data_IF_302981957927
#
_entry.id   IF_302981957927
#
_cell.length_a   1.000
_cell.length_b   1.000
_cell.length_c   1.000
_cell.angle_alpha   90.00
_cell.angle_beta   90.00
_cell.angle_gamma   90.00
#
_symmetry.space_group_name_H-M   'P 1'
#
loop_
_entity.id
_entity.type
_entity.pdbx_description
1 polymer ?
#
# COMPACT_ATOMS: atom_id res chain seq x y z
N UNK A 1 -21.98 2.97 -0.24
CA UNK A 1 -21.28 1.60 -0.28
C UNK A 1 -20.43 2.07 0.80
N UNK A 2 -19.93 0.84 1.84
CA UNK A 2 -19.01 0.83 2.44
C UNK A 2 -17.26 0.78 2.32
N UNK A 3 -16.59 1.64 2.55
CA UNK A 3 -15.33 1.74 2.00
C UNK A 3 -14.64 0.74 3.76
N UNK A 4 -13.75 -0.13 3.16
CA UNK A 4 -13.18 -0.88 4.36
C UNK A 4 -11.61 -0.63 4.27
N UNK A 5 -10.83 0.35 5.10
CA UNK A 5 -9.61 0.41 5.24
C UNK A 5 -8.99 -0.28 6.33
N UNK A 6 -7.19 0.08 6.03
CA UNK A 6 -7.05 0.09 7.35
C UNK A 6 -6.55 0.70 8.46
N UNK A 7 -7.31 0.15 9.79
CA UNK A 7 -6.99 1.16 11.06
C UNK A 7 -5.91 1.05 11.60
N UNK A 8 -5.72 1.68 12.51
CA UNK A 8 -7.08 2.45 13.32
C UNK A 8 -7.06 4.03 12.90
N UNK A 9 -7.57 4.84 13.67
CA UNK A 9 -7.63 6.26 12.70
C UNK A 9 -6.87 6.95 13.31
N UNK A 10 -6.36 7.85 11.89
CA UNK A 10 -5.42 8.38 11.93
C UNK A 10 -3.93 7.44 11.14
N UNK A 11 -4.14 6.47 10.44
CA UNK A 11 -3.56 6.14 9.88
C UNK A 11 -3.46 6.70 8.41
N UNK A 12 -2.13 6.26 7.12
CA UNK A 12 -2.20 6.78 5.86
C UNK A 12 -3.66 6.36 4.96
N UNK A 13 -3.99 4.99 5.45
CA UNK A 13 -5.39 4.11 4.69
C UNK A 13 -6.39 5.09 4.92
N UNK A 14 -6.99 4.96 6.54
CA UNK A 14 -7.84 5.81 6.92
C UNK A 14 -7.89 7.21 6.40
N UNK A 15 -6.62 8.26 6.23
CA UNK A 15 -6.25 9.50 5.55
C UNK A 15 -6.22 9.66 4.20
N UNK A 16 -6.10 8.54 3.41
CA UNK A 16 -6.94 8.44 2.01
C UNK A 16 -8.05 7.86 2.07
N UNK A 17 -8.80 7.35 2.49
CA UNK A 17 -10.46 7.40 2.68
C UNK A 17 -10.67 8.30 3.29
N UNK A 18 -10.51 9.13 3.95
CA UNK A 18 -10.81 10.96 4.28
C UNK A 18 -11.03 11.41 3.18
N UNK A 19 -9.88 11.66 2.27
CA UNK A 19 -9.26 12.58 1.42
C UNK A 19 -10.50 12.29 -0.17
N UNK A 20 -10.72 11.04 -0.42
CA UNK A 20 -11.64 10.32 -1.38
C UNK A 20 -13.03 10.52 -0.92
N UNK A 21 -12.87 11.44 0.19
CA UNK A 21 -14.37 11.37 0.61
C UNK A 21 -15.33 10.38 0.95
N UNK A 22 -15.08 9.60 1.25
CA UNK A 22 -15.81 8.19 1.21
C UNK A 22 -16.90 8.42 2.81
N UNK A 23 -18.15 8.08 2.38
CA UNK A 23 -19.07 8.53 3.27
C UNK A 23 -19.25 7.50 4.81
N UNK A 24 -18.47 6.29 4.25
CA UNK A 24 -19.02 5.31 5.23
C UNK A 24 -17.62 4.28 5.54
N UNK A 25 -17.01 4.71 6.27
CA UNK A 25 -15.52 3.97 6.47
C UNK A 25 -15.70 3.24 7.47
N UNK A 26 -15.25 1.53 7.36
CA UNK A 26 -15.36 0.91 8.35
C UNK A 26 -13.74 0.38 8.76
N UNK A 27 -13.15 0.77 9.82
CA UNK A 27 -11.55 0.52 9.90
C UNK A 27 -11.63 -0.90 10.42
N UNK A 28 -10.69 -1.67 9.81
CA UNK A 28 -10.21 -3.03 9.44
C UNK A 28 -9.31 -3.46 10.30
N UNK A 29 -8.38 -4.20 11.68
CA UNK A 29 -7.12 -3.75 12.02
C UNK A 29 -6.12 -5.01 11.22
N UNK A 30 -6.41 -5.43 10.39
CA UNK A 30 -5.52 -6.20 9.51
C UNK A 30 -6.04 -6.25 7.97
N UNK A 31 -5.16 -6.25 7.07
CA UNK A 31 -5.30 -6.11 5.49
C UNK A 31 -6.21 -7.75 5.45
N UNK A 32 -5.64 -8.66 6.18
CA UNK A 32 -6.18 -9.76 5.44
C UNK A 32 -7.66 -9.58 6.11
N UNK A 33 -8.23 -8.81 7.08
CA UNK A 33 -9.87 -8.90 7.17
C UNK A 33 -10.30 -8.01 6.05
N UNK A 34 -9.88 -6.59 5.69
CA UNK A 34 -10.23 -6.48 4.62
C UNK A 34 -10.59 -7.26 3.69
N UNK A 35 -9.37 -8.13 2.90
CA UNK A 35 -10.08 -8.88 2.00
C UNK A 35 -11.19 -9.48 2.47
N UNK A 36 -11.13 -10.52 3.61
CA UNK A 36 -12.34 -11.24 4.01
C UNK A 36 -13.43 -10.67 3.95
N UNK A 37 -13.54 -9.47 4.63
CA UNK A 37 -15.07 -8.71 4.59
C UNK A 37 -15.00 -8.22 3.43
N UNK A 38 -14.26 -7.94 2.24
CA UNK A 38 -15.24 -7.67 0.58
C UNK A 38 -15.20 -8.54 0.03
N UNK A 39 -14.65 -10.05 0.25
CA UNK A 39 -15.08 -11.26 -0.10
C UNK A 39 -16.29 -11.41 0.27
N UNK A 40 -16.85 -11.39 1.26
CA UNK A 40 -18.28 -11.43 2.22
C UNK A 40 -19.44 -10.57 1.43
N UNK A 41 -18.98 -9.34 0.51
CA UNK A 41 -19.45 -8.51 -0.48
C UNK A 41 -20.38 -7.06 1.11
N UNK A 42 -19.17 -7.26 2.28
CA UNK A 42 -19.51 -6.12 3.36
C UNK A 42 -19.22 -4.84 2.43
N UNK A 43 -18.44 -4.79 1.56
CA UNK A 43 -18.08 -3.14 0.39
C UNK A 43 -17.25 -3.53 -0.37
N UNK A 44 -16.40 -2.34 -0.17
CA UNK A 44 -14.60 -2.25 -1.40
C UNK A 44 -13.75 -1.81 -0.10
N UNK A 45 -12.75 -2.74 -0.54
CA UNK A 45 -11.29 -2.27 0.19
C UNK A 45 -11.18 -1.27 -0.32
N UNK A 46 -9.80 -0.69 0.16
CA UNK A 46 -8.68 0.13 0.09
C UNK A 46 -7.33 -0.10 1.00
N UNK A 47 -6.70 -0.93 0.57
CA UNK A 47 -5.04 -0.91 0.95
C UNK A 47 -4.11 -0.44 0.15
N UNK A 48 -3.29 -0.50 0.47
CA UNK A 48 -1.85 -0.12 0.53
C UNK A 48 -0.85 -1.59 -0.76
N UNK A 49 -0.37 -1.23 -2.17
CA UNK A 49 -0.15 -1.72 -2.67
C UNK A 49 1.60 -1.80 -2.60
N UNK A 50 1.83 -0.92 -2.47
CA UNK A 50 3.21 -1.01 -2.84
C UNK A 50 3.88 0.90 -1.98
N UNK A 51 5.04 0.62 -1.70
CA UNK A 51 5.96 2.03 -0.89
C UNK A 51 6.94 2.45 -2.32
N UNK A 52 7.34 3.50 -2.35
CA UNK A 52 8.63 3.57 -3.06
C UNK A 52 9.56 3.53 -2.29
N UNK A 53 9.83 3.35 -0.66
CA UNK A 53 10.72 3.08 -0.38
C UNK A 53 11.31 1.64 0.37
N UNK A 54 9.72 1.24 0.85
CA UNK A 54 9.60 0.02 1.56
C UNK A 54 8.92 -1.45 0.33
N UNK A 55 9.05 -1.19 -0.60
CA UNK A 55 8.31 -2.10 -1.74
C UNK A 55 7.18 -2.09 -1.58
N UNK A 56 6.75 -3.86 -2.06
CA UNK A 56 5.46 -4.24 -2.03
C UNK A 56 5.28 -4.79 -0.90
N UNK A 57 3.27 -4.54 -0.28
CA UNK A 57 2.86 -4.69 1.06
C UNK A 57 2.66 -6.42 0.47
N UNK A 58 3.42 -7.02 1.49
CA UNK A 58 3.07 -8.75 1.09
C UNK A 58 1.52 -9.01 1.55
N UNK A 59 1.17 -8.32 3.12
CA UNK A 59 -0.01 -8.88 3.35
C UNK A 59 -1.04 -8.82 2.10
N UNK A 60 -0.96 -7.99 1.23
CA UNK A 60 -1.95 -7.10 0.40
C UNK A 60 -1.65 -8.16 -1.50
N UNK A 61 -0.56 -8.76 -1.21
CA UNK A 61 -0.12 -9.27 -2.46
C UNK A 61 -0.86 -11.11 -2.14
N UNK A 62 -0.48 -11.38 -0.81
CA UNK A 62 -1.08 -12.53 -0.45
C UNK A 62 -2.59 -12.47 -0.40
N UNK A 63 -3.42 -11.44 0.13
CA UNK A 63 -4.54 -11.22 -0.19
C UNK A 63 -5.00 -11.43 -1.82
N UNK A 64 -4.72 -10.77 -2.79
CA UNK A 64 -4.82 -11.32 -4.00
C UNK A 64 -4.45 -12.25 -4.83
N UNK A 65 -3.44 -12.70 -3.98
CA UNK A 65 -3.14 -14.06 -4.65
C UNK A 65 -4.73 -15.06 -3.61
N UNK A 66 -4.99 -15.19 -2.64
CA UNK A 66 -5.57 -16.14 -2.12
C UNK A 66 -7.45 -15.57 -2.32
N UNK A 67 -7.99 -14.62 -2.63
CA UNK A 67 -8.98 -14.25 -2.41
C UNK A 67 -9.51 -13.79 -3.63
N UNK A 68 -10.82 -14.48 -4.85
CA UNK A 68 -11.27 -14.06 -5.95
C UNK A 68 -11.55 -12.81 -6.18
N UNK A 69 -10.88 -11.66 -6.05
CA UNK A 69 -11.02 -10.08 -5.63
C UNK A 69 -10.31 -9.70 -6.91
N UNK A 70 -11.08 -8.14 -7.51
CA UNK A 70 -10.25 -7.97 -8.48
C UNK A 70 -9.77 -6.20 -7.90
N UNK A 71 -9.36 -5.97 -8.81
CA UNK A 71 -8.31 -4.19 -8.37
C UNK A 71 -9.27 -3.71 -9.51
N UNK A 72 -9.89 -2.78 -8.83
CA UNK A 72 -11.18 -1.74 -9.35
C UNK A 72 -10.51 -0.38 -9.78
N UNK A 73 -9.58 0.28 -8.75
CA UNK A 73 -8.71 1.35 -9.40
C UNK A 73 -7.66 1.04 -8.76
N UNK A 74 -6.76 2.21 -8.83
CA UNK A 74 -5.32 2.59 -8.12
C UNK A 74 -5.00 3.80 -7.82
N UNK A 75 -4.33 4.66 -6.67
CA UNK A 75 -4.46 5.98 -6.55
C UNK A 75 -3.20 5.83 -5.88
N UNK A 76 -2.32 7.28 -5.39
CA UNK A 76 -1.14 7.59 -4.92
C UNK A 76 -1.55 8.49 -3.84
N UNK A 77 -0.69 8.33 -2.88
CA UNK A 77 -0.54 9.13 -1.34
C UNK A 77 1.05 9.99 -1.13
N UNK A 78 1.21 11.34 -1.11
CA UNK A 78 2.69 11.07 -0.89
C UNK A 78 2.98 10.92 0.95
N UNK A 79 3.96 10.11 1.17
CA UNK A 79 3.65 10.34 2.63
C UNK A 79 4.81 10.99 3.19
N UNK A 80 4.17 12.37 4.42
CA UNK A 80 4.96 13.38 4.70
C UNK A 80 4.84 12.65 6.07
N UNK A 81 5.90 13.13 6.65
CA UNK A 81 6.30 12.38 8.25
C UNK A 81 6.93 14.13 9.15
N UNK A 82 5.86 14.38 9.69
CA UNK A 82 5.87 15.31 11.26
C UNK A 82 6.29 15.30 12.59
N UNK A 83 7.19 16.00 13.08
CA UNK A 83 7.03 15.87 14.51
C UNK A 83 6.34 16.81 15.10
N UNK A 84 5.43 15.98 15.80
CA UNK A 84 4.01 16.91 16.77
C UNK A 84 4.21 16.37 18.40
N UNK A 85 4.23 17.33 18.80
CA UNK A 85 4.80 17.27 20.38
C UNK A 85 3.74 18.81 20.78
N UNK A 86 3.43 18.78 22.35
CA UNK A 86 2.92 19.78 23.26
C UNK A 86 3.72 21.01 23.90
N UNK A 87 5.00 20.24 23.28
CA UNK A 87 6.30 21.48 24.13
C UNK A 87 6.97 21.40 23.16
N UNK A 88 7.71 22.67 23.11
CA UNK A 88 8.74 22.97 22.54
C UNK A 88 10.21 21.50 22.12
N UNK A 89 10.61 22.21 20.78
CA UNK A 89 11.64 20.87 20.82
C UNK A 89 12.75 21.24 22.19
N UNK A 90 12.87 22.54 22.21
CA UNK A 90 14.18 22.48 23.48
C UNK A 90 13.59 21.77 24.78
N UNK A 91 12.46 21.53 25.06
CA UNK A 91 11.97 21.10 26.64
C UNK A 91 11.60 19.53 26.04
N UNK A 92 11.29 19.10 24.97
CA UNK A 92 11.21 17.96 24.38
C UNK A 92 12.26 16.41 24.64
N UNK A 93 11.89 15.05 25.19
CA UNK A 93 13.02 14.35 26.67
C UNK A 93 12.99 13.12 25.08
N UNK A 94 11.57 12.92 24.77
CA UNK A 94 11.50 11.17 23.92
C UNK A 94 10.73 11.55 22.57
N UNK A 95 10.56 10.76 21.90
CA UNK A 95 9.76 10.72 20.69
C UNK A 95 9.74 9.17 20.55
N UNK A 96 8.09 9.43 20.45
CA UNK A 96 7.27 8.10 20.01
C UNK A 96 7.53 7.69 18.54
N UNK A 97 7.36 6.89 18.14
CA UNK A 97 7.61 6.23 16.24
C UNK A 97 7.66 4.96 16.58
N UNK A 98 6.89 4.48 15.28
CA UNK A 98 6.77 3.39 14.47
C UNK A 98 8.13 2.90 14.09
N UNK A 99 8.63 1.28 14.05
CA UNK A 99 9.68 1.35 13.60
C UNK A 99 10.72 1.81 12.36
N UNK A 100 9.55 1.75 11.29
CA UNK A 100 9.21 1.96 9.86
C UNK A 100 9.52 3.49 9.69
N UNK A 101 8.56 4.35 10.46
CA UNK A 101 8.58 6.09 10.87
C UNK A 101 9.73 6.26 11.25
N UNK A 102 10.63 5.56 12.22
CA UNK A 102 11.92 5.79 12.50
C UNK A 102 12.93 5.82 11.93
N UNK A 103 13.15 4.71 10.37
CA UNK A 103 13.81 4.54 9.64
C UNK A 103 13.56 5.51 8.69
N UNK A 104 12.57 6.07 8.11
CA UNK A 104 12.15 7.20 7.60
C UNK A 104 12.57 8.54 7.83
N UNK A 105 12.71 8.89 9.67
CA UNK A 105 13.11 9.91 9.40
C UNK A 105 14.75 10.23 10.40
N UNK A 106 15.08 9.06 9.86
CA UNK A 106 16.60 9.03 10.75
C UNK A 106 17.34 10.06 10.90
N UNK A 107 17.67 10.71 9.56
CA UNK A 107 18.27 11.71 9.54
C UNK A 107 18.23 12.99 10.54
N UNK A 108 17.14 13.73 10.26
CA UNK A 108 16.65 14.15 11.74
C UNK A 108 17.21 13.63 13.02
N UNK A 109 15.93 12.35 13.18
CA UNK A 109 16.38 11.69 14.59
C UNK A 109 17.57 11.88 14.99
N UNK A 110 18.74 11.50 14.48
CA UNK A 110 19.70 11.28 14.72
C UNK A 110 20.66 13.17 15.12
N UNK A 111 20.36 13.71 14.39
CA UNK A 111 20.61 15.06 14.67
C UNK A 111 19.84 15.84 15.96
N UNK A 112 18.89 15.54 16.15
CA UNK A 112 18.19 15.67 17.62
C UNK A 112 18.46 14.95 18.76
N UNK A 113 19.32 13.81 18.31
CA UNK A 113 19.57 12.96 19.74
C UNK A 113 19.18 12.81 20.56
N UNK A 114 17.92 12.65 20.75
CA UNK A 114 17.13 12.15 22.29
C UNK A 114 16.62 10.75 21.38
N UNK A 115 16.11 9.99 22.82
CA UNK A 115 15.95 8.62 22.71
C UNK A 115 14.22 8.92 22.10
N UNK A 116 14.48 7.21 21.16
CA UNK A 116 13.15 7.17 20.14
C UNK A 116 12.90 5.81 21.05
N UNK A 117 11.44 5.99 21.37
CA UNK A 117 11.00 4.39 21.73
C UNK A 117 10.08 3.93 20.46
N UNK A 118 9.45 2.64 20.15
CA UNK A 118 9.10 2.39 19.39
C UNK A 118 7.66 1.69 20.08
N UNK A 119 6.65 2.11 18.73
CA UNK A 119 5.07 1.90 19.26
C UNK A 119 4.79 0.65 18.00
N UNK A 120 3.60 0.01 18.00
CA UNK A 120 2.93 -0.54 17.51
C UNK A 120 2.34 0.09 15.96
N UNK A 121 2.28 1.32 16.40
CA UNK A 121 1.40 2.25 15.14
C UNK A 121 1.63 3.52 15.48
N UNK A 122 1.36 4.48 14.48
CA UNK A 122 1.76 6.18 14.36
C UNK A 122 0.37 6.40 15.41
N UNK A 123 -1.04 6.17 15.45
CA UNK A 123 -1.44 6.38 16.12
C UNK A 123 -1.26 5.90 17.74
N UNK A 124 -0.75 4.91 18.01
CA UNK A 124 0.01 4.44 19.47
C UNK A 124 1.02 5.53 19.52
N UNK A 125 1.71 5.54 18.72
CA UNK A 125 2.71 7.17 19.24
C UNK A 125 2.05 7.97 19.80
N UNK A 126 1.01 8.72 18.59
CA UNK A 126 0.24 10.10 19.28
C UNK A 126 -0.16 9.71 20.96
N UNK A 127 -0.90 8.49 21.15
CA UNK A 127 -1.17 8.41 22.33
C UNK A 127 -0.47 8.21 23.34
N UNK A 128 0.61 8.03 23.46
CA UNK A 128 2.03 7.32 24.23
C UNK A 128 2.56 9.12 24.34
N UNK A 129 2.58 9.81 23.46
CA UNK A 129 3.21 11.01 22.98
C UNK A 129 2.39 12.20 23.98
N UNK A 130 0.84 11.76 24.12
CA UNK A 130 -0.21 12.55 25.05
C UNK A 130 0.27 12.20 26.27
N UNK A 131 0.25 11.05 26.83
CA UNK A 131 0.57 10.78 28.12
C UNK A 131 1.84 10.78 28.87
N UNK A 132 2.60 11.34 28.21
CA UNK A 132 4.04 11.22 28.90
C UNK A 132 4.43 13.11 29.00
N UNK A 133 4.83 13.02 29.96
CA UNK A 133 5.14 14.45 29.71
C UNK A 133 6.75 15.13 29.02
N UNK A 134 6.99 15.75 28.26
CA UNK A 134 7.87 16.75 27.64
C UNK A 134 8.24 15.11 25.99
N UNK A 135 7.03 14.45 25.74
CA UNK A 135 6.78 13.64 24.43
C UNK A 135 6.86 14.43 23.52
N UNK A 136 7.10 13.60 22.62
CA UNK A 136 7.21 14.05 20.88
C UNK A 136 6.57 12.62 20.22
N UNK A 137 6.15 12.79 19.30
CA UNK A 137 5.36 11.61 18.12
C UNK A 137 5.39 12.13 16.57
N UNK A 138 6.51 11.09 15.94
CA UNK A 138 6.11 11.23 14.51
C UNK A 138 4.67 10.95 13.75
N UNK A 139 4.52 11.48 13.29
CA UNK A 139 2.91 11.68 12.56
C UNK A 139 2.37 12.29 11.28
N UNK A 140 1.63 11.74 10.47
CA UNK A 140 1.28 12.36 9.81
C UNK A 140 0.13 13.73 10.09
N UNK A 141 0.18 14.69 9.25
CA UNK A 141 -0.43 15.43 9.42
C UNK A 141 -2.18 15.35 10.25
N UNK A 142 -2.46 14.36 9.50
CA UNK A 142 -4.04 14.51 9.91
C UNK A 142 -3.98 13.41 11.02
N UNK A 143 -3.33 12.44 11.01
CA UNK A 143 -3.07 11.65 12.46
C UNK A 143 -2.73 13.00 14.07
N UNK A 144 -1.69 13.85 13.77
CA UNK A 144 -1.54 15.38 14.54
C UNK A 144 -2.75 16.16 15.02
N UNK A 145 -3.70 16.40 13.82
CA UNK A 145 -4.77 16.71 13.81
C UNK A 145 -6.44 16.30 14.69
N UNK A 146 -5.86 15.10 14.48
CA UNK A 146 -6.80 13.69 14.95
C UNK A 146 -6.70 13.57 16.60
N UNK A 147 -5.38 13.41 16.78
CA UNK A 147 -4.99 13.48 18.66
C UNK A 147 -4.85 15.02 18.68
N UNK A 148 -4.95 15.98 18.51
CA UNK A 148 -5.01 17.31 19.08
C UNK A 148 -3.27 17.47 19.64
N UNK A 149 -2.15 16.79 18.61
CA UNK A 149 -0.99 16.97 19.02
C UNK A 149 -0.57 18.06 18.11
N UNK A 150 0.00 19.12 18.54
CA UNK A 150 0.61 20.31 17.36
C UNK A 150 1.99 20.09 16.67
N UNK A 151 1.64 20.01 15.46
CA UNK A 151 3.23 19.83 14.66
C UNK A 151 4.01 21.21 14.68
N UNK A 152 5.38 21.13 15.56
CA UNK A 152 6.71 21.70 15.80
C UNK A 152 7.64 21.49 14.19
N UNK A 153 7.65 20.57 13.82
CA UNK A 153 8.41 20.62 12.74
C UNK A 153 7.85 19.77 11.80
N UNK A 154 7.04 20.39 10.59
CA UNK A 154 7.31 19.99 9.30
C UNK A 154 8.25 18.84 8.44
N UNK A 155 7.30 17.89 7.74
CA UNK A 155 8.11 17.13 6.71
C UNK A 155 9.84 16.64 7.01
N UNK A 156 9.57 15.65 8.17
CA UNK A 156 11.20 15.29 8.48
C UNK A 156 11.73 13.95 8.29
N UNK A 157 11.14 13.59 7.21
CA UNK A 157 11.05 12.42 6.29
C UNK A 157 12.23 12.53 5.37
N UNK A 158 13.31 11.68 5.63
CA UNK A 158 14.80 11.38 4.70
C UNK A 158 14.41 11.79 3.30
N UNK A 159 13.05 11.35 2.85
CA UNK A 159 12.91 11.34 1.10
C UNK A 159 11.41 12.14 1.19
N UNK A 160 12.02 13.12 0.64
CA UNK A 160 10.17 14.11 0.06
C UNK A 160 9.50 13.65 -0.81
N UNK A 161 10.15 13.13 -1.47
CA UNK A 161 9.25 12.50 -2.68
C UNK A 161 8.72 10.37 -2.39
N UNK A 162 8.25 10.19 -1.38
CA UNK A 162 7.87 9.21 -0.42
C UNK A 162 6.73 8.84 -0.69
N UNK A 163 6.30 7.81 -1.64
CA UNK A 163 4.77 7.58 -2.07
C UNK A 163 4.00 6.34 -1.96
N UNK A 164 3.26 6.20 -1.42
CA UNK A 164 2.33 4.98 -1.70
C UNK A 164 1.07 4.53 -2.64
N UNK A 165 1.59 3.78 -2.99
CA UNK A 165 0.39 2.98 -3.88
C UNK A 165 -0.87 2.47 -3.16
N UNK A 166 -1.96 2.93 -3.18
CA UNK A 166 -3.16 2.36 -2.92
C UNK A 166 -3.98 1.59 -4.15
N UNK A 167 -4.28 0.54 -3.69
CA UNK A 167 -5.62 -0.71 -4.75
C UNK A 167 -6.85 0.02 -4.09
N UNK A 168 -7.87 0.02 -5.00
CA UNK A 168 -9.35 -0.56 -4.53
C UNK A 168 -9.73 -1.71 -4.61
N UNK A 169 -10.43 -2.63 -4.05
CA UNK A 169 -10.16 -3.75 -4.11
C UNK A 169 -11.99 -4.24 -4.30
N UNK A 170 -12.63 -5.09 -5.03
CA UNK A 170 -13.79 -4.94 -4.71
C UNK A 170 -14.41 -6.79 -5.28
N UNK A 171 -15.66 -7.34 -5.27
CA UNK A 171 -15.71 -8.95 -5.46
C UNK A 171 -16.58 -8.82 -7.00
N UNK A 172 -16.48 -7.43 -7.93
CA UNK A 172 -16.48 -7.60 -9.02
C UNK A 172 -15.42 -6.80 -9.87
N UNK A 173 -15.58 -7.53 -11.26
CA UNK A 173 -14.33 -6.89 -12.06
C UNK A 173 -15.06 -5.41 -12.40
N UNK A 174 -14.19 -4.69 -12.90
CA UNK A 174 -13.99 -3.28 -13.34
C UNK A 174 -14.54 -3.26 -15.07
N UNK A 175 -15.38 -2.67 -15.68
CA UNK A 175 -15.06 -2.61 -16.93
C UNK A 175 -14.09 -1.43 -17.36
N UNK A 176 -13.75 -2.21 -18.04
CA UNK A 176 -12.55 -1.89 -18.89
C UNK A 176 -12.26 -0.42 -19.70
N UNK A 177 -13.14 0.14 -19.88
CA UNK A 177 -13.84 1.62 -20.47
C UNK A 177 -12.95 2.33 -19.27
N UNK A 178 -11.76 3.05 -20.21
CA UNK A 178 -11.03 4.27 -19.62
C UNK A 178 -9.73 3.42 -19.02
N UNK A 179 -9.28 2.17 -19.05
CA UNK A 179 -8.94 1.56 -17.80
C UNK A 179 -7.22 1.61 -18.74
N UNK A 180 -6.37 1.81 -18.04
CA UNK A 180 -4.94 2.72 -18.07
C UNK A 180 -3.86 1.85 -17.44
N UNK A 181 -4.38 0.27 -16.61
CA UNK A 181 -3.55 -0.41 -16.21
C UNK A 181 -4.20 -1.60 -15.71
N UNK A 182 -3.59 -2.70 -16.24
CA UNK A 182 -3.91 -4.07 -16.00
C UNK A 182 -3.08 -4.73 -14.89
N UNK A 183 -3.29 -5.44 -14.02
CA UNK A 183 -2.42 -6.80 -13.13
C UNK A 183 -3.12 -7.83 -13.51
N UNK A 184 -2.31 -8.61 -13.00
CA UNK A 184 -2.24 -10.85 -12.97
C UNK A 184 -1.31 -10.59 -12.17
N UNK A 185 -1.92 -12.20 -11.56
CA UNK A 185 -0.73 -12.92 -11.08
C UNK A 185 -0.65 -14.27 -11.95
N UNK A 186 0.73 -14.66 -12.47
CA UNK A 186 1.15 -15.78 -13.08
C UNK A 186 1.94 -16.63 -11.80
N UNK A 187 0.94 -17.46 -11.96
CA UNK A 187 1.05 -18.97 -11.02
C UNK A 187 1.67 -20.54 -11.69
N UNK A 188 2.47 -20.18 -12.10
CA UNK A 188 3.66 -21.58 -12.84
C UNK A 188 3.05 -22.83 -11.95
N UNK A 189 2.73 -23.84 -12.74
CA UNK A 189 2.54 -25.12 -12.23
C UNK A 189 4.10 -26.03 -12.24
N UNK A 190 5.22 -25.50 -13.03
CA UNK A 190 6.37 -25.97 -13.54
C UNK A 190 7.15 -24.97 -13.33
N UNK A 191 8.48 -25.39 -12.42
CA UNK A 191 10.04 -24.04 -13.24
C UNK A 191 10.38 -24.49 -14.19
N UNK A 192 10.91 -23.81 -14.97
CA UNK A 192 11.76 -24.34 -15.93
C UNK A 192 13.47 -23.17 -16.60
N UNK A 193 14.48 -23.15 -16.87
CA UNK A 193 15.44 -22.56 -16.96
C UNK A 193 13.93 -21.87 -18.77
N UNK A 194 14.27 -20.27 -18.50
CA UNK A 194 14.06 -19.81 -19.39
C UNK A 194 12.32 -19.04 -19.13
N UNK A 195 11.01 -19.66 -18.45
CA UNK A 195 9.69 -19.63 -18.47
C UNK A 195 9.81 -18.02 -18.13
N UNK A 196 10.46 -17.45 -17.15
CA UNK A 196 10.19 -16.06 -16.95
C UNK A 196 10.40 -15.30 -18.17
N UNK A 197 11.45 -15.39 -18.94
CA UNK A 197 11.65 -15.13 -20.22
C UNK A 197 10.03 -15.13 -21.39
N UNK A 198 9.89 -16.54 -21.60
CA UNK A 198 8.80 -16.72 -22.07
C UNK A 198 7.59 -15.87 -21.79
N UNK A 199 7.39 -15.72 -21.07
CA UNK A 199 6.41 -15.06 -20.23
C UNK A 199 6.11 -13.59 -20.58
N UNK A 200 7.77 -13.24 -20.43
CA UNK A 200 7.38 -11.95 -20.22
C UNK A 200 7.56 -11.24 -21.72
N UNK A 201 7.82 -12.26 -22.95
CA UNK A 201 8.28 -11.63 -24.45
C UNK A 201 6.81 -11.74 -24.51
N UNK A 202 5.83 -12.16 -24.39
CA UNK A 202 4.42 -11.93 -24.43
C UNK A 202 4.09 -10.40 -24.77
N UNK A 203 4.20 -9.91 -24.05
CA UNK A 203 4.22 -8.75 -23.89
C UNK A 203 4.92 -7.32 -24.36
N UNK A 204 6.30 -8.42 -24.82
CA UNK A 204 7.29 -7.55 -25.83
C UNK A 204 7.02 -7.66 -27.11
N UNK A 205 6.25 -8.17 -27.58
CA UNK A 205 6.02 -9.10 -28.78
C UNK A 205 4.89 -7.75 -29.33
N UNK A 206 4.30 -7.34 -27.98
CA UNK A 206 3.02 -6.59 -28.75
C UNK A 206 2.98 -4.97 -28.04
N UNK A 207 4.55 -4.84 -27.90
CA UNK A 207 4.93 -3.46 -27.30
C UNK A 207 3.68 -2.86 -26.15
N UNK A 208 3.50 -4.15 -25.20
CA UNK A 208 2.92 -3.69 -23.90
C UNK A 208 4.04 -3.31 -22.66
N UNK A 209 3.90 -2.22 -22.35
CA UNK A 209 4.80 -1.67 -21.38
C UNK A 209 4.89 -2.44 -20.14
N UNK A 210 5.48 -3.39 -19.24
CA UNK A 210 5.34 -3.06 -18.14
C UNK A 210 5.39 -2.22 -16.84
N UNK A 211 4.78 -2.22 -16.00
CA UNK A 211 4.90 -1.04 -14.59
C UNK A 211 5.31 -1.60 -13.37
N UNK A 212 5.48 -2.61 -13.73
CA UNK A 212 5.41 -3.55 -11.82
C UNK A 212 5.72 -5.45 -12.50
N UNK A 213 6.64 -5.80 -11.64
CA UNK A 213 7.12 -6.88 -11.71
C UNK A 213 8.00 -7.46 -10.59
N UNK A 214 6.70 -8.29 -9.53
CA UNK A 214 7.28 -8.86 -8.33
C UNK A 214 7.43 -10.65 -8.21
N UNK A 215 7.77 -11.00 -7.61
CA UNK A 215 8.31 -12.21 -7.49
C UNK A 215 8.01 -12.78 -5.88
N UNK A 216 6.69 -14.01 -5.48
CA UNK A 216 6.99 -14.33 -4.19
C UNK A 216 6.84 -15.77 -4.24
N UNK A 217 7.37 -15.99 -3.13
CA UNK A 217 7.34 -17.54 -2.86
C UNK A 217 5.64 -18.09 -2.85
N UNK A 218 5.53 -19.28 -3.29
CA UNK A 218 4.20 -19.13 -4.01
C UNK A 218 3.27 -20.32 -2.33
N UNK A 219 4.52 -20.77 -1.44
CA UNK A 219 4.18 -21.89 -0.38
C UNK A 219 3.73 -23.01 -0.84
N UNK A 220 4.08 -22.93 -1.76
CA UNK A 220 3.77 -24.56 -2.08
C UNK A 220 5.13 -25.40 -1.63
N UNK A 221 6.06 -24.76 -1.81
CA UNK A 221 7.68 -25.19 -1.63
C UNK A 221 8.23 -24.72 -1.89
N UNK A 222 10.01 -24.77 -1.16
CA UNK A 222 11.36 -23.86 -1.95
C UNK A 222 11.23 -24.18 -3.23
N UNK A 223 11.58 -23.25 -3.31
CA UNK A 223 11.79 -22.72 -5.08
C UNK A 223 10.81 -22.53 -5.82
N UNK A 224 9.31 -22.49 -5.82
CA UNK A 224 8.24 -22.09 -6.71
C UNK A 224 7.59 -20.39 -6.15
N UNK A 225 7.54 -20.28 -7.46
CA UNK A 225 7.20 -18.44 -7.11
C UNK A 225 5.76 -18.10 -8.26
N UNK A 226 5.34 -17.12 -7.53
CA UNK A 226 4.33 -17.15 -8.36
C UNK A 226 4.65 -15.07 -8.87
N UNK A 227 4.53 -14.71 -9.88
CA UNK A 227 4.64 -13.64 -10.18
C UNK A 227 3.67 -12.66 -10.31
N UNK A 228 3.60 -11.56 -9.60
CA UNK A 228 2.61 -10.39 -9.65
C UNK A 228 3.29 -9.16 -10.46
N UNK A 229 2.36 -9.23 -11.99
CA UNK A 229 2.60 -8.55 -13.42
C UNK A 229 1.44 -7.03 -13.12
N UNK A 230 2.07 -5.74 -13.44
CA UNK A 230 1.02 -5.00 -14.02
C UNK A 230 1.84 -4.35 -15.14
N UNK A 231 0.98 -3.81 -15.88
CA UNK A 231 0.84 -3.75 -17.33
C UNK A 231 -0.07 -2.49 -17.98
N UNK A 232 0.70 -1.90 -18.86
CA UNK A 232 -0.29 -0.63 -19.40
C UNK A 232 -0.80 -1.06 -20.02
N UNK A 233 -2.29 -0.90 -20.21
CA UNK A 233 -3.44 -1.44 -21.14
C UNK A 233 -3.52 -1.18 -22.14
N UNK A 234 -3.95 -2.24 -23.15
CA UNK A 234 -3.53 -1.89 -24.73
C UNK A 234 -4.60 -2.63 -25.45
N UNK A 235 -4.81 -2.52 -26.50
CA UNK A 235 -6.01 -3.42 -27.56
C UNK A 235 -5.63 -4.64 -27.79
N UNK A 236 -4.09 -4.85 -27.62
CA UNK A 236 -3.79 -6.29 -27.59
C UNK A 236 -3.94 -7.19 -25.64
N UNK A 237 -4.26 -6.27 -25.38
CA UNK A 237 -4.45 -6.83 -23.42
C UNK A 237 -4.75 -8.02 -23.69
N UNK A 238 -5.88 -8.38 -24.33
CA UNK A 238 -6.66 -9.84 -24.31
C UNK A 238 -6.05 -10.95 -24.92
N UNK A 239 -5.46 -10.62 -25.88
CA UNK A 239 -4.84 -11.49 -26.65
C UNK A 239 -3.64 -11.83 -26.33
N UNK A 240 -2.90 -11.08 -25.17
CA UNK A 240 -1.75 -11.33 -24.65
C UNK A 240 -1.83 -12.47 -23.10
N UNK A 241 -3.08 -12.39 -22.62
CA UNK A 241 -4.03 -13.06 -21.98
C UNK A 241 -4.21 -14.28 -22.10
N UNK A 242 -4.75 -14.52 -23.69
CA UNK A 242 -4.83 -16.12 -23.58
C UNK A 242 -3.55 -16.20 -24.06
N UNK A 243 -2.67 -15.86 -25.00
CA UNK A 243 -1.11 -16.64 -25.01
C UNK A 243 -0.37 -16.75 -23.67
N UNK A 244 -0.84 -16.23 -22.41
CA UNK A 244 -0.61 -16.22 -21.32
C UNK A 244 -0.89 -17.56 -20.73
N UNK A 245 -2.01 -17.53 -20.76
CA UNK A 245 -2.99 -18.58 -20.37
C UNK A 245 -2.84 -20.61 -21.21
N UNK A 246 -2.31 -20.07 -22.50
CA UNK A 246 -1.81 -21.31 -22.86
C UNK A 246 -0.29 -21.97 -22.30
N UNK A 247 0.17 -21.15 -21.69
CA UNK A 247 1.04 -21.25 -21.58
C UNK A 247 1.74 -21.38 -19.60
N UNK A 248 0.95 -21.01 -19.10
CA UNK A 248 0.36 -20.99 -17.34
C UNK A 248 -0.42 -20.67 -17.12
N UNK A 249 -1.00 -21.16 -15.56
CA UNK A 249 -2.22 -20.35 -14.91
C UNK A 249 -2.00 -19.38 -14.29
N UNK A 250 -2.76 -18.34 -15.32
CA UNK A 250 -2.97 -16.66 -14.90
C UNK A 250 -4.40 -16.47 -14.46
N UNK A 251 -4.19 -15.98 -12.94
CA UNK A 251 -5.11 -14.85 -12.45
C UNK A 251 -5.09 -13.53 -12.76
N UNK A 252 -6.27 -13.25 -12.98
CA UNK A 252 -6.50 -11.47 -13.25
C UNK A 252 -6.71 -10.68 -12.14
N UNK A 253 -6.28 -10.03 -12.04
CA UNK A 253 -7.01 -9.12 -11.06
C UNK A 253 -7.58 -8.04 -11.74
N UNK A 254 -7.80 -7.66 -12.90
CA UNK A 254 -8.39 -6.87 -13.82
C UNK A 254 -7.60 -5.67 -14.16
N UNK A 255 -8.18 -4.67 -14.78
CA UNK A 255 -8.07 -3.48 -15.78
C UNK A 255 -8.38 -2.44 -14.66
N UNK A 256 -7.73 -1.57 -14.92
CA UNK A 256 -8.37 -0.51 -13.79
C UNK A 256 -7.97 0.72 -14.11
N UNK A 257 -8.22 1.95 -13.45
CA UNK A 257 -8.06 3.31 -14.03
C UNK A 257 -7.02 3.88 -12.53
N UNK A 258 -6.27 5.17 -12.95
CA UNK A 258 -5.48 5.70 -12.11
C UNK A 258 -6.31 6.84 -11.43
N UNK A 259 -6.93 6.73 -10.19
CA UNK A 259 -8.02 8.04 -10.17
C UNK A 259 -7.45 9.24 -9.33
N UNK A 260 -5.87 9.74 -9.12
CA UNK A 260 -5.48 10.36 -8.87
C UNK A 260 -4.13 10.27 -7.80
N UNK A 261 -3.69 10.97 -7.19
CA UNK A 261 -3.29 11.55 -6.41
C UNK A 261 -3.23 12.72 -5.42
N UNK A 262 -3.48 11.90 -4.17
CA UNK A 262 -4.41 12.31 -3.13
C UNK A 262 -3.45 13.27 -2.02
N UNK A 263 -3.41 14.35 -1.81
CA UNK A 263 -2.05 15.41 -1.00
C UNK A 263 -2.25 15.97 -0.06
#
# INVERSE_FOLDING_TARGET
MTTITLGPEGTFSHELAMKMGCKSIHLASTIHSIFSAVANGEGEGIVPLENSEAGGVGETLDGLLRYPLFISAEMYMPIHHHLASQVSLSRMRVVYAHPQTHEQCSEYLEKWGGPVIHTSSNASSALEARKTPNAGAILSASAASLYKIPVIVANIENNPSNTTRFIRISGTQSRTDGAQKCSIVIDPSTDRAGLLHDLLAVFARRTINLTRIESRPSKRGMGNYVFFLDYAWSTDTFQALDELKSITTVKELGCYRNIGVFV
#
